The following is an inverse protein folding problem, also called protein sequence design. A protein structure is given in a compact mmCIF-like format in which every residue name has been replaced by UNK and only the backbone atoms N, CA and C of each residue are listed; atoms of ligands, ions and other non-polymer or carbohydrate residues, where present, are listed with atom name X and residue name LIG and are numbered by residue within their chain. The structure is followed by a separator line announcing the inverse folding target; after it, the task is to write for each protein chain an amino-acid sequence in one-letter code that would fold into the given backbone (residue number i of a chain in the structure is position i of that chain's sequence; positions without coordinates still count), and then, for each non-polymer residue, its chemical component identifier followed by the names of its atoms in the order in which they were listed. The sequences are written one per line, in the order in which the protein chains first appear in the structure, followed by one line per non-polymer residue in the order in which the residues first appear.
data_IF_637533763526
#
_entry.id   IF_637533763526
#
_cell.length_a   1.000
_cell.length_b   1.000
_cell.length_c   1.000
_cell.angle_alpha   90.00
_cell.angle_beta   90.00
_cell.angle_gamma   90.00
#
_symmetry.space_group_name_H-M   'P 1'
#
loop_
_entity.id
_entity.type
_entity.pdbx_description
1 polymer ?
#
# COMPACT_ATOMS: atom_id res chain seq x y z
N UNK A 1 6.30 55.90 -48.49
CA UNK A 1 7.11 54.69 -47.41
C UNK A 1 6.19 54.86 -46.22
N UNK A 2 5.61 53.19 -46.34
CA UNK A 2 4.76 52.62 -45.42
C UNK A 2 5.19 52.06 -43.99
N UNK A 3 4.86 51.75 -43.27
CA UNK A 3 5.43 51.07 -42.28
C UNK A 3 5.33 49.44 -42.16
N UNK A 4 6.26 48.85 -41.75
CA UNK A 4 5.84 47.69 -42.02
C UNK A 4 5.46 46.80 -40.50
N UNK A 5 4.39 46.41 -40.28
CA UNK A 5 3.56 45.75 -39.72
C UNK A 5 4.72 44.26 -39.28
N UNK A 6 5.09 43.84 -38.05
CA UNK A 6 6.16 43.11 -37.43
C UNK A 6 5.07 42.15 -37.22
N UNK A 7 5.06 40.64 -37.51
CA UNK A 7 4.50 39.55 -37.11
C UNK A 7 4.70 39.44 -36.11
N UNK A 8 3.00 38.85 -35.21
CA UNK A 8 3.44 38.54 -34.46
C UNK A 8 3.90 37.12 -34.29
N UNK A 9 4.94 36.94 -33.06
CA UNK A 9 5.13 35.47 -33.12
C UNK A 9 4.41 34.71 -31.90
N UNK A 10 3.03 34.59 -32.26
CA UNK A 10 2.31 33.68 -30.73
C UNK A 10 3.14 32.42 -30.61
N UNK A 11 4.30 32.34 -29.87
CA UNK A 11 4.40 31.28 -28.90
C UNK A 11 3.50 30.56 -28.69
N UNK A 12 2.80 29.75 -29.05
CA UNK A 12 1.94 28.73 -28.04
C UNK A 12 2.24 27.96 -27.29
N UNK A 13 2.57 28.30 -25.87
CA UNK A 13 3.13 27.70 -24.75
C UNK A 13 1.90 26.52 -24.64
N UNK A 14 2.05 25.38 -25.55
CA UNK A 14 1.50 24.30 -25.60
C UNK A 14 1.56 23.36 -24.30
N UNK A 15 1.40 23.65 -22.89
CA UNK A 15 1.31 22.68 -22.07
C UNK A 15 0.17 21.62 -22.16
N UNK A 16 0.78 20.48 -22.82
CA UNK A 16 0.67 19.47 -22.95
C UNK A 16 -0.17 18.75 -21.57
N UNK A 17 -1.48 18.99 -21.66
CA UNK A 17 -2.15 17.72 -20.51
C UNK A 17 -2.13 16.77 -20.95
N UNK A 18 -1.00 15.87 -20.05
CA UNK A 18 -1.08 14.19 -20.02
C UNK A 18 -2.19 13.68 -19.93
N UNK A 19 -2.62 12.64 -20.89
CA UNK A 19 -3.68 11.85 -20.93
C UNK A 19 -3.65 11.47 -19.74
N UNK A 20 -5.35 11.40 -18.73
CA UNK A 20 -5.09 10.53 -17.52
C UNK A 20 -4.80 8.72 -17.53
N UNK A 21 -4.96 8.60 -18.54
CA UNK A 21 -4.27 6.83 -18.73
C UNK A 21 -3.03 6.85 -18.57
N UNK A 22 -1.48 8.01 -18.48
CA UNK A 22 -0.64 7.81 -18.20
C UNK A 22 -0.24 8.05 -17.24
N UNK A 23 -1.20 8.78 -16.47
CA UNK A 23 -0.72 9.54 -14.85
C UNK A 23 -0.94 8.27 -13.81
N UNK A 24 -2.10 6.98 -14.01
CA UNK A 24 -2.28 6.52 -13.25
C UNK A 24 -1.54 4.89 -13.36
N UNK A 25 -0.93 4.93 -14.05
CA UNK A 25 0.33 3.95 -14.78
C UNK A 25 1.30 3.55 -13.51
N UNK A 26 2.13 4.13 -12.73
CA UNK A 26 3.05 4.20 -11.96
C UNK A 26 2.40 3.76 -10.94
N UNK A 27 1.21 4.02 -10.41
CA UNK A 27 0.42 3.86 -9.25
C UNK A 27 -0.51 2.26 -9.82
N UNK A 28 -0.90 1.73 -10.57
CA UNK A 28 -0.95 0.02 -11.16
C UNK A 28 0.17 -0.54 -11.29
N UNK A 29 1.68 0.29 -11.67
CA UNK A 29 2.84 -1.05 -11.71
C UNK A 29 2.79 -1.40 -9.86
N UNK A 30 3.19 0.21 -9.25
CA UNK A 30 3.51 0.07 -7.92
C UNK A 30 1.95 -1.31 -7.14
N UNK A 31 1.11 -0.51 -7.34
CA UNK A 31 0.08 -1.80 -6.97
C UNK A 31 0.46 -3.75 -7.22
N UNK A 32 0.50 -3.63 -8.58
CA UNK A 32 0.95 -5.07 -9.10
C UNK A 32 2.43 -5.16 -8.51
N UNK A 33 3.46 -4.80 -8.25
CA UNK A 33 4.90 -4.91 -7.92
C UNK A 33 4.43 -5.11 -6.28
N UNK A 34 3.72 -4.44 -5.89
CA UNK A 34 3.65 -4.44 -4.30
C UNK A 34 2.86 -6.08 -3.98
N UNK A 35 1.30 -6.89 -4.44
CA UNK A 35 0.81 -7.31 -4.58
C UNK A 35 1.86 -8.77 -4.96
N UNK A 36 2.59 -8.24 -6.24
CA UNK A 36 3.01 -9.49 -6.60
C UNK A 36 4.24 -10.68 -5.56
N UNK A 37 5.21 -9.23 -4.98
CA UNK A 37 6.09 -9.50 -3.73
C UNK A 37 5.51 -9.97 -2.35
N UNK A 38 4.01 -9.39 -2.01
CA UNK A 38 3.89 -9.59 -1.01
C UNK A 38 3.06 -11.41 -0.85
N UNK A 39 2.46 -11.62 -2.33
CA UNK A 39 2.08 -12.74 -2.47
C UNK A 39 2.98 -13.79 -2.67
N UNK A 40 4.04 -13.42 -3.45
CA UNK A 40 5.22 -14.64 -3.70
C UNK A 40 6.05 -14.46 -2.34
N UNK A 41 6.19 -13.54 -1.74
CA UNK A 41 7.05 -13.79 -0.02
C UNK A 41 5.92 -15.04 0.60
N UNK A 42 4.72 -14.78 0.61
CA UNK A 42 3.96 -15.77 1.93
C UNK A 42 3.81 -16.88 1.24
N UNK A 43 3.26 -17.27 0.14
CA UNK A 43 3.65 -18.74 -0.45
C UNK A 43 5.04 -18.84 -0.62
N UNK A 44 6.16 -18.63 -0.92
CA UNK A 44 7.43 -19.19 -0.49
C UNK A 44 7.77 -19.23 0.46
N UNK A 45 7.24 -18.66 1.71
CA UNK A 45 7.21 -18.87 3.63
C UNK A 45 6.63 -19.74 3.91
N UNK A 46 5.27 -20.16 2.61
CA UNK A 46 4.35 -21.44 3.65
C UNK A 46 4.79 -22.54 3.07
N UNK A 47 5.18 -22.86 1.43
CA UNK A 47 5.16 -23.41 0.91
C UNK A 47 6.94 -24.28 0.58
N UNK A 48 7.37 -23.09 0.28
CA UNK A 48 8.67 -23.46 -0.41
C UNK A 48 9.68 -23.41 0.73
N UNK A 49 9.70 -22.50 2.05
CA UNK A 49 10.63 -22.42 2.89
C UNK A 49 10.11 -23.64 4.11
N UNK A 50 8.45 -23.82 4.23
CA UNK A 50 7.74 -24.60 4.78
C UNK A 50 8.04 -24.06 6.70
N UNK A 51 7.80 -22.38 7.21
CA UNK A 51 7.97 -22.05 7.95
C UNK A 51 6.99 -22.35 9.08
N UNK A 52 6.07 -22.90 8.84
CA UNK A 52 5.40 -23.62 9.79
C UNK A 52 5.90 -24.70 10.63
N UNK A 53 6.69 -25.78 9.91
CA UNK A 53 7.31 -26.92 10.75
C UNK A 53 8.97 -26.30 11.53
N UNK A 54 9.45 -25.19 11.10
CA UNK A 54 10.32 -24.31 11.16
C UNK A 54 10.64 -23.73 12.93
N UNK A 55 9.23 -22.99 12.62
CA UNK A 55 8.58 -22.79 14.24
C UNK A 55 9.57 -21.48 13.90
N UNK A 56 9.71 -20.17 14.87
CA UNK A 56 10.41 -19.11 15.14
C UNK A 56 12.30 -19.18 14.29
N UNK A 57 12.50 -18.62 13.23
CA UNK A 57 13.43 -18.06 12.58
C UNK A 57 14.36 -17.23 12.96
N UNK A 58 15.84 -17.05 13.57
CA UNK A 58 16.26 -16.06 13.29
C UNK A 58 16.75 -15.23 12.27
N UNK A 59 16.46 -14.40 11.78
CA UNK A 59 17.05 -13.87 10.54
C UNK A 59 18.06 -12.66 11.15
N UNK A 60 17.69 -11.75 11.53
CA UNK A 60 18.67 -10.86 12.47
C UNK A 60 18.49 -10.70 13.98
N UNK A 61 19.63 -10.15 14.57
CA UNK A 61 18.94 -9.77 16.61
C UNK A 61 18.18 -8.96 16.16
N UNK A 62 17.19 -8.21 15.80
CA UNK A 62 15.84 -7.64 15.64
C UNK A 62 14.80 -8.26 14.85
N UNK A 63 15.03 -9.27 14.12
CA UNK A 63 13.71 -9.62 13.05
C UNK A 63 14.28 -11.42 12.94
N UNK A 64 12.87 -11.82 13.50
CA UNK A 64 12.53 -13.18 13.72
C UNK A 64 11.29 -13.06 12.46
N UNK A 65 11.38 -14.71 11.86
CA UNK A 65 10.53 -15.13 10.86
C UNK A 65 9.54 -16.23 11.58
N UNK A 66 8.38 -15.74 12.00
CA UNK A 66 7.57 -16.47 12.66
C UNK A 66 6.16 -16.53 11.76
N UNK A 67 4.98 -17.92 11.95
CA UNK A 67 4.10 -18.30 10.90
C UNK A 67 3.07 -17.53 12.15
N UNK A 68 2.31 -16.52 11.48
CA UNK A 68 1.21 -16.11 12.44
C UNK A 68 0.02 -16.06 11.18
N UNK A 69 -1.27 -16.08 11.95
CA UNK A 69 -2.58 -16.21 11.13
C UNK A 69 -3.33 -15.25 11.94
N UNK A 70 -3.99 -13.89 11.01
CA UNK A 70 -4.41 -12.78 11.37
C UNK A 70 -5.82 -12.68 11.37
N UNK A 71 -6.56 -13.32 12.11
CA UNK A 71 -8.16 -13.22 11.61
C UNK A 71 -8.65 -12.01 11.40
N UNK A 72 -7.88 -11.05 12.00
CA UNK A 72 -8.48 -9.60 11.75
C UNK A 72 -9.41 -9.39 13.31
N UNK A 73 -8.84 -8.17 14.15
CA UNK A 73 -9.87 -7.87 15.01
C UNK A 73 -9.46 -8.11 15.85
N UNK A 74 -8.10 -7.68 16.83
CA UNK A 74 -7.87 -7.57 18.34
C UNK A 74 -8.48 -6.95 19.21
N UNK A 75 -9.84 -6.48 19.16
CA UNK A 75 -10.21 -5.29 19.88
C UNK A 75 -11.68 -6.05 20.52
N UNK A 76 -12.28 -6.96 20.30
CA UNK A 76 -13.06 -7.36 21.43
C UNK A 76 -14.04 -6.93 20.97
N UNK A 77 -14.56 -5.91 20.00
CA UNK A 77 -15.67 -5.71 19.24
C UNK A 77 -16.64 -6.18 18.55
N UNK A 78 -16.12 -7.28 18.35
CA UNK A 78 -17.23 -8.23 17.04
C UNK A 78 -16.26 -9.46 17.21
N UNK A 79 -16.64 -9.80 18.46
CA UNK A 79 -16.50 -11.26 19.26
C UNK A 79 -17.22 -12.45 18.87
N UNK A 80 -17.77 -11.96 17.32
CA UNK A 80 -19.04 -13.12 17.02
C UNK A 80 -17.33 -13.59 15.90
N UNK A 81 -16.81 -14.62 15.72
CA UNK A 81 -15.99 -14.86 14.64
C UNK A 81 -16.39 -16.24 13.59
N UNK A 82 -18.24 -15.21 13.44
CA UNK A 82 -18.96 -15.78 12.48
C UNK A 82 -18.52 -15.54 10.83
N UNK A 83 -18.84 -16.11 10.00
CA UNK A 83 -18.84 -15.55 8.41
C UNK A 83 -19.25 -14.23 8.17
N UNK A 84 -20.63 -14.28 8.77
CA UNK A 84 -21.02 -12.90 8.57
C UNK A 84 -20.08 -11.34 8.95
N UNK A 85 -19.28 -11.56 10.19
CA UNK A 85 -18.18 -10.65 10.38
C UNK A 85 -16.86 -10.64 9.38
N UNK A 86 -16.79 -11.64 9.24
CA UNK A 86 -15.43 -11.56 8.00
C UNK A 86 -16.47 -11.10 6.53
N UNK A 87 -17.47 -11.42 6.13
CA UNK A 87 -18.13 -10.76 4.77
C UNK A 87 -18.16 -9.38 5.03
N UNK A 88 -18.56 -8.96 5.99
CA UNK A 88 -18.75 -7.31 6.74
C UNK A 88 -17.09 -6.34 6.47
N UNK A 89 -16.23 -7.28 6.13
CA UNK A 89 -14.87 -6.67 6.55
C UNK A 89 -14.12 -6.89 5.30
N UNK A 90 -14.29 -7.68 4.35
CA UNK A 90 -14.43 -7.74 3.11
C UNK A 90 -14.97 -6.95 2.35
N UNK A 91 -16.20 -6.39 2.57
CA UNK A 91 -16.82 -5.24 1.82
C UNK A 91 -16.43 -4.04 2.20
N UNK A 92 -16.08 -4.05 3.50
CA UNK A 92 -15.80 -2.10 4.05
C UNK A 92 -14.10 -2.34 3.49
N UNK A 93 -12.89 -2.98 2.92
CA UNK A 93 -11.74 -3.23 2.27
C UNK A 93 -12.19 -2.81 1.10
N UNK A 94 -13.43 -3.72 0.22
CA UNK A 94 -13.35 -3.53 -1.00
C UNK A 94 -13.77 -2.44 -1.78
N UNK A 95 -14.89 -1.65 -0.72
CA UNK A 95 -15.62 -0.02 -0.85
C UNK A 95 -14.15 0.61 -0.65
N UNK A 96 -13.19 0.63 0.16
CA UNK A 96 -11.99 1.45 0.48
C UNK A 96 -10.57 0.89 -0.68
N UNK A 97 -11.02 -0.04 -1.53
CA UNK A 97 -10.00 -0.18 -2.69
C UNK A 97 -10.22 0.76 -3.58
N UNK A 98 -11.84 0.62 -3.86
CA UNK A 98 -12.54 1.41 -4.87
C UNK A 98 -12.17 2.35 -4.73
N UNK A 99 -12.63 3.58 -3.55
CA UNK A 99 -12.20 4.57 -3.05
C UNK A 99 -10.70 5.42 -3.26
N UNK A 100 -10.09 4.50 -3.03
CA UNK A 100 -8.19 4.78 -3.36
C UNK A 100 -8.66 4.49 -4.59
N UNK A 101 -9.16 3.65 -5.79
CA UNK A 101 -9.02 3.46 -6.70
C UNK A 101 -8.77 5.00 -7.57
N UNK A 102 -10.60 5.22 -7.64
CA UNK A 102 -10.91 6.51 -7.84
C UNK A 102 -9.98 7.84 -7.36
N UNK A 103 -9.86 7.63 -6.21
CA UNK A 103 -8.74 9.07 -6.04
C UNK A 103 -7.27 8.90 -6.75
N UNK A 104 -6.57 7.48 -6.91
CA UNK A 104 -5.61 7.38 -7.81
C UNK A 104 -5.77 8.38 -8.68
N UNK A 105 -7.01 7.77 -9.70
CA UNK A 105 -7.49 8.19 -11.05
C UNK A 105 -7.14 9.79 -10.97
N UNK A 106 -7.55 10.63 -9.95
CA UNK A 106 -7.90 12.21 -10.05
C UNK A 106 -6.62 12.62 -8.82
N UNK A 107 -5.43 12.06 -9.20
CA UNK A 107 -4.11 12.12 -8.21
C UNK A 107 -3.18 12.64 -9.64
N UNK A 108 -2.59 14.22 -8.88
CA UNK A 108 -2.24 15.14 -9.59
C UNK A 108 -0.70 14.66 -9.68
N UNK A 109 -0.45 14.32 -8.25
CA UNK A 109 1.41 13.84 -7.98
C UNK A 109 1.83 12.65 -8.38
N UNK A 110 2.90 12.21 -8.69
CA UNK A 110 3.68 10.95 -9.19
C UNK A 110 3.53 10.31 -7.67
N UNK A 111 3.84 10.92 -6.16
CA UNK A 111 4.27 10.19 -5.13
C UNK A 111 2.64 9.88 -4.61
N UNK A 112 1.99 10.92 -4.92
CA UNK A 112 0.58 10.33 -4.44
C UNK A 112 0.06 9.17 -5.21
N UNK A 113 0.51 9.25 -6.55
CA UNK A 113 -0.24 7.97 -7.75
C UNK A 113 0.36 6.78 -6.99
N UNK A 114 1.57 6.91 -6.86
CA UNK A 114 2.11 5.41 -6.34
C UNK A 114 1.96 5.10 -4.63
N UNK A 115 2.51 5.86 -4.16
CA UNK A 115 1.49 5.98 -2.64
C UNK A 115 0.16 4.97 -2.57
N UNK A 116 -0.69 5.71 -3.52
CA UNK A 116 -1.87 4.63 -3.91
C UNK A 116 -1.90 3.85 -4.19
N UNK A 117 -0.68 3.21 -4.97
CA UNK A 117 -0.83 1.65 -5.82
C UNK A 117 0.21 1.12 -4.52
N UNK A 118 0.81 1.44 -3.90
CA UNK A 118 1.31 0.40 -2.54
C UNK A 118 -0.02 0.34 -1.86
N UNK A 119 -0.62 1.51 -1.35
CA UNK A 119 -1.98 0.86 -0.06
C UNK A 119 -3.01 -0.37 -0.75
N UNK A 120 -3.48 0.65 -2.21
CA UNK A 120 -3.97 -1.21 -2.97
C UNK A 120 -3.69 -2.40 -3.03
N UNK A 121 -2.39 -2.65 -3.56
CA UNK A 121 -1.55 -3.56 -3.78
C UNK A 121 -1.59 -4.05 -2.58
N UNK A 122 -1.34 -3.52 -1.24
CA UNK A 122 -1.51 -4.22 0.27
C UNK A 122 -2.55 -4.75 0.73
N UNK A 123 -3.57 -3.42 0.01
CA UNK A 123 -4.84 -4.22 0.47
C UNK A 123 -5.79 -5.31 -0.12
N UNK A 124 -4.88 -5.09 -1.30
CA UNK A 124 -5.91 -6.56 -2.31
C UNK A 124 -4.86 -7.67 -1.70
N UNK A 125 -3.57 -7.44 -1.57
CA UNK A 125 -2.91 -8.94 -0.88
C UNK A 125 -3.85 -9.75 0.47
N UNK A 126 -3.85 -8.67 1.11
CA UNK A 126 -4.68 -9.17 2.64
C UNK A 126 -5.73 -9.37 2.46
N UNK A 127 -6.42 -9.25 1.15
CA UNK A 127 -7.75 -9.22 0.84
C UNK A 127 -7.96 -10.89 0.36
N UNK A 128 -6.36 -11.43 -0.20
CA UNK A 128 -6.78 -12.57 -1.05
C UNK A 128 -6.11 -13.50 0.15
N UNK A 129 -5.42 -13.42 0.93
CA UNK A 129 -5.04 -14.00 1.85
C UNK A 129 -6.70 -14.45 3.28
N UNK A 130 -7.20 -13.63 3.24
CA UNK A 130 -8.73 -14.33 4.04
C UNK A 130 -9.63 -14.73 3.10
N UNK A 131 -9.25 -14.18 1.86
CA UNK A 131 -10.51 -14.94 0.93
C UNK A 131 -9.72 -16.77 0.97
N UNK A 132 -8.81 -16.71 1.09
CA UNK A 132 -7.93 -18.27 0.52
C UNK A 132 -7.56 -19.26 1.86
N UNK A 133 -7.55 -18.44 2.78
CA UNK A 133 -7.29 -19.04 4.33
C UNK A 133 -7.81 -18.79 5.59
N UNK A 134 -8.89 -17.52 5.28
CA UNK A 134 -9.88 -17.11 6.39
C UNK A 134 -9.43 -16.18 7.49
N UNK A 135 -7.96 -16.04 7.34
CA UNK A 135 -6.83 -15.30 8.00
C UNK A 135 -5.64 -14.51 7.31
N UNK A 136 -5.08 -13.60 7.63
CA UNK A 136 -3.93 -13.30 7.06
C UNK A 136 -2.62 -13.64 7.59
N UNK A 137 -1.71 -13.83 6.24
CA UNK A 137 -0.61 -15.14 6.92
C UNK A 137 0.66 -13.45 7.07
N UNK A 138 0.61 -13.48 8.11
CA UNK A 138 1.92 -12.32 8.70
C UNK A 138 3.01 -13.51 9.44
N UNK A 139 4.37 -13.05 9.09
CA UNK A 139 5.76 -13.73 9.20
C UNK A 139 6.67 -13.09 9.78
N UNK A 140 6.72 -11.67 9.58
CA UNK A 140 7.84 -10.66 10.10
C UNK A 140 7.53 -10.43 11.54
N UNK A 141 8.10 -10.86 12.77
CA UNK A 141 8.17 -9.71 14.24
C UNK A 141 9.57 -9.71 14.17
N UNK A 142 9.47 -8.33 14.32
CA UNK A 142 10.56 -7.34 14.91
C UNK A 142 10.56 -6.99 16.09
N UNK A 143 11.89 -7.29 17.29
CA UNK A 143 12.14 -7.21 18.41
C UNK A 143 13.21 -5.91 18.88
N UNK A 144 13.02 -5.85 19.86
CA UNK A 144 14.34 -5.24 20.84
C UNK A 144 14.71 -5.57 21.94
N UNK A 145 15.80 -6.22 22.14
CA UNK A 145 16.27 -6.43 23.52
C UNK A 145 16.89 -4.72 24.72
N UNK A 146 15.86 -4.38 25.37
CA UNK A 146 16.57 -2.80 25.81
C UNK A 146 16.80 -3.78 27.50
N UNK A 147 17.68 -3.23 28.17
CA UNK A 147 17.77 -4.03 29.60
C UNK A 147 17.81 -5.04 29.92
N UNK A 148 17.68 -6.32 29.63
CA UNK A 148 17.21 -7.56 29.60
C UNK A 148 15.78 -7.86 29.34
N UNK A 149 15.00 -6.57 28.79
CA UNK A 149 13.62 -7.43 28.37
C UNK A 149 13.41 -7.49 27.05
N UNK A 150 13.14 -8.67 26.50
CA UNK A 150 12.53 -8.44 25.06
C UNK A 150 11.31 -7.16 24.45
N UNK A 151 11.43 -6.53 24.18
CA UNK A 151 10.04 -6.07 23.18
C UNK A 151 9.80 -6.66 22.31
N UNK A 152 8.69 -7.44 21.59
CA UNK A 152 8.14 -7.79 20.40
C UNK A 152 7.12 -6.65 20.22
N UNK A 153 7.48 -6.26 18.59
CA UNK A 153 5.98 -6.12 17.64
C UNK A 153 5.15 -6.63 17.40
N UNK A 154 4.12 -6.55 17.05
CA UNK A 154 2.93 -7.05 16.11
C UNK A 154 3.72 -7.91 14.98
N UNK A 155 3.43 -9.32 14.74
CA UNK A 155 3.91 -9.65 13.45
C UNK A 155 3.23 -9.43 12.38
N UNK A 156 4.24 -9.19 11.26
CA UNK A 156 3.48 -8.03 9.77
C UNK A 156 3.81 -8.96 9.13
N UNK A 157 3.57 -8.33 7.54
CA UNK A 157 3.45 -8.78 6.38
C UNK A 157 3.92 -7.65 5.34
N UNK A 158 4.51 -8.15 4.39
CA UNK A 158 5.06 -6.98 3.16
C UNK A 158 3.95 -6.19 2.89
N UNK A 159 2.34 -6.61 2.90
CA UNK A 159 1.74 -5.99 2.46
C UNK A 159 0.83 -4.64 3.52
N UNK A 160 1.26 -4.94 4.54
CA UNK A 160 1.81 -3.76 5.66
C UNK A 160 2.80 -2.90 5.86
N UNK A 161 3.54 -3.22 5.74
CA UNK A 161 4.69 -2.57 4.98
C UNK A 161 4.08 -1.18 4.15
N UNK A 162 3.50 -1.52 2.94
CA UNK A 162 3.49 -1.40 1.75
C UNK A 162 2.96 -0.25 1.94
N UNK A 163 1.65 -0.58 2.70
CA UNK A 163 0.38 0.22 3.73
C UNK A 163 1.04 1.28 4.11
N UNK A 164 1.25 0.93 5.12
CA UNK A 164 2.41 1.92 5.90
C UNK A 164 3.19 3.02 5.10
N UNK A 165 3.87 2.59 4.28
CA UNK A 165 4.60 3.56 3.44
C UNK A 165 4.35 4.32 2.33
N UNK A 166 2.94 3.71 2.01
CA UNK A 166 2.03 4.42 1.04
C UNK A 166 1.37 5.68 1.93
N UNK A 167 0.99 4.88 3.12
CA UNK A 167 -0.05 6.01 3.82
C UNK A 167 1.45 7.85 4.20
N UNK A 168 2.51 7.00 4.35
CA UNK A 168 3.55 7.72 4.84
C UNK A 168 4.04 8.53 3.69
N UNK A 169 3.84 8.22 2.55
CA UNK A 169 3.69 8.91 1.22
C UNK A 169 3.05 9.94 0.83
N UNK A 170 1.69 9.65 1.14
CA UNK A 170 0.68 10.31 0.89
C UNK A 170 0.71 11.48 2.24
N UNK A 171 0.95 11.03 3.30
CA UNK A 171 1.32 12.72 4.19
C UNK A 171 2.47 13.63 3.83
N UNK A 172 3.37 13.07 3.31
CA UNK A 172 4.69 14.05 2.90
C UNK A 172 4.56 14.85 1.67
N UNK A 173 3.54 13.93 0.40
CA UNK A 173 3.28 14.63 -0.57
C UNK A 173 2.12 16.06 -0.30
N UNK A 174 1.29 15.62 1.17
CA UNK A 174 0.05 16.61 1.48
C UNK A 174 0.46 17.69 2.16
N UNK A 175 1.69 17.89 3.09
CA UNK A 175 2.55 18.62 3.88
C UNK A 175 3.75 19.32 3.08
N UNK A 176 4.20 18.53 2.21
CA UNK A 176 5.04 19.12 1.43
C UNK A 176 5.22 19.39 -0.19
N UNK A 177 3.84 18.78 -0.30
CA UNK A 177 3.68 18.73 -1.57
C UNK A 177 3.15 20.35 -2.28
N UNK A 178 3.35 20.64 -3.47
CA UNK A 178 3.60 22.70 -4.10
C UNK A 178 2.18 23.25 -3.29
N UNK A 179 2.56 24.38 -2.90
CA UNK A 179 1.77 24.97 -2.52
C UNK A 179 0.44 25.55 -3.60
N UNK A 180 -0.88 25.20 -3.27
CA UNK A 180 -1.58 25.62 -4.37
C UNK A 180 -1.45 27.12 -5.00
N UNK A 181 -1.38 26.82 -6.03
CA UNK A 181 -0.56 28.62 -6.58
C UNK A 181 -2.22 29.64 -5.89
N UNK A 182 -1.95 30.17 -5.29
CA UNK A 182 -3.13 31.19 -5.18
C UNK A 182 -3.68 31.56 -6.66
N UNK A 183 -4.79 31.50 -6.49
CA UNK A 183 -5.64 31.54 -7.40
C UNK A 183 -6.03 33.49 -7.43
N UNK A 184 -5.72 34.32 -8.85
CA UNK A 184 -5.47 35.45 -8.73
C UNK A 184 -7.02 35.65 -8.41
#
# INVERSE_FOLDING_TARGET
MGPRVRGDDTVCCGGGRRPMTSRVRPGILAALVTLALDQASKLWLLFGFELASRGAVRVTPFLDLVLAWNVGISFGWFQNDGPVAQIVLMLIKAVAVIVLAIWMAWSRTLIATVALGLIIGGAIGNAIDRFAYGAVVDFALFHVDIAGKTFNWYVFNLADVAIVAGVAALLYDSFLGVPAAKAP
#
